data_IF_643994138742
#
_entry.id   IF_643994138742
#
_cell.length_a   1.000
_cell.length_b   1.000
_cell.length_c   1.000
_cell.angle_alpha   90.00
_cell.angle_beta   90.00
_cell.angle_gamma   90.00
#
_symmetry.space_group_name_H-M   'P 1'
#
loop_
_entity.id
_entity.type
_entity.pdbx_description
1 polymer ?
#
# COMPACT_ATOMS: atom_id res chain seq x y z
N UNK A 1 4.26 -62.61 -11.13
CA UNK A 1 5.62 -62.22 -10.69
C UNK A 1 5.45 -60.64 -10.45
N UNK A 2 5.61 -59.82 -9.22
CA UNK A 2 6.01 -58.67 -8.52
C UNK A 2 7.44 -58.23 -9.15
N UNK A 3 8.24 -57.18 -9.82
CA UNK A 3 9.27 -57.29 -9.38
C UNK A 3 9.63 -55.62 -9.91
N UNK A 4 9.69 -54.42 -9.19
CA UNK A 4 10.63 -53.35 -8.71
C UNK A 4 10.72 -52.49 -10.17
N UNK A 5 10.12 -51.19 -9.93
CA UNK A 5 10.32 -50.15 -10.52
C UNK A 5 9.97 -49.31 -9.51
N UNK A 6 10.55 -49.09 -8.49
CA UNK A 6 10.76 -47.65 -7.86
C UNK A 6 10.82 -46.52 -8.35
N UNK A 7 10.09 -46.15 -9.18
CA UNK A 7 10.23 -45.19 -9.80
C UNK A 7 8.99 -43.60 -9.20
N UNK A 8 10.40 -43.15 -8.52
CA UNK A 8 9.74 -41.88 -7.60
C UNK A 8 8.33 -41.15 -7.84
N UNK A 9 7.41 -41.84 -6.83
CA UNK A 9 5.83 -40.64 -6.77
C UNK A 9 6.35 -39.12 -7.06
N UNK A 10 6.50 -38.44 -8.04
CA UNK A 10 5.82 -37.52 -8.44
C UNK A 10 4.67 -37.32 -8.71
N UNK A 11 3.91 -36.86 -7.04
CA UNK A 11 2.82 -36.24 -7.04
C UNK A 11 1.85 -35.76 -7.99
N UNK A 12 0.53 -35.79 -7.83
CA UNK A 12 -0.23 -35.79 -9.37
C UNK A 12 -0.40 -33.97 -9.32
N UNK A 13 0.21 -33.06 -10.66
CA UNK A 13 -0.10 -31.88 -10.72
C UNK A 13 -1.23 -31.35 -9.79
N UNK A 14 -0.74 -30.88 -8.95
CA UNK A 14 -1.76 -29.88 -8.29
C UNK A 14 -2.36 -28.38 -8.87
N UNK A 15 -3.03 -27.85 -8.93
CA UNK A 15 -3.85 -28.13 -10.10
C UNK A 15 -3.55 -26.23 -10.97
N UNK A 16 -3.72 -26.28 -11.92
CA UNK A 16 -3.96 -25.16 -12.98
C UNK A 16 -4.70 -24.33 -12.55
N UNK A 17 -4.30 -22.82 -12.23
CA UNK A 17 -4.87 -21.90 -12.15
C UNK A 17 -4.78 -21.56 -10.43
N UNK A 18 -3.96 -20.98 -10.11
CA UNK A 18 -3.36 -19.78 -9.15
C UNK A 18 -4.50 -18.43 -9.65
N UNK A 19 -5.92 -18.66 -9.27
CA UNK A 19 -6.96 -17.24 -9.21
C UNK A 19 -5.54 -16.22 -10.45
N UNK A 20 -6.29 -15.66 -10.98
CA UNK A 20 -5.83 -14.92 -11.83
C UNK A 20 -5.46 -13.76 -10.63
N UNK A 21 -4.60 -12.94 -10.50
CA UNK A 21 -4.08 -12.15 -9.09
C UNK A 21 -5.08 -11.13 -8.59
N UNK A 22 -5.46 -11.72 -7.48
CA UNK A 22 -6.72 -10.79 -7.37
C UNK A 22 -6.36 -9.05 -7.40
N UNK A 23 -7.04 -8.55 -8.77
CA UNK A 23 -6.74 -7.57 -9.67
C UNK A 23 -6.12 -6.90 -8.81
N UNK A 24 -4.37 -6.06 -9.21
CA UNK A 24 -4.04 -5.71 -8.23
C UNK A 24 -4.53 -3.89 -7.97
N UNK A 25 -5.57 -3.91 -8.42
CA UNK A 25 -6.46 -2.77 -7.66
C UNK A 25 -7.82 -3.23 -8.05
N UNK A 26 -8.27 -4.36 -6.86
CA UNK A 26 -10.10 -4.25 -6.77
C UNK A 26 -10.62 -2.91 -6.35
N UNK A 27 -11.08 -2.14 -7.12
CA UNK A 27 -11.70 -1.14 -7.12
C UNK A 27 -11.21 -0.67 -5.48
N UNK A 28 -11.02 0.79 -5.20
CA UNK A 28 -10.94 1.50 -4.22
C UNK A 28 -12.40 1.48 -3.12
N UNK A 29 -12.22 1.27 -2.35
CA UNK A 29 -13.96 1.37 -1.74
C UNK A 29 -14.55 2.57 -2.26
N UNK A 30 -15.45 3.30 -2.44
CA UNK A 30 -16.28 3.82 -3.36
C UNK A 30 -16.08 4.72 -2.68
N UNK A 31 -15.75 5.71 -3.20
CA UNK A 31 -14.85 6.93 -2.61
C UNK A 31 -16.09 7.74 -2.56
N UNK A 32 -17.39 7.12 -1.62
CA UNK A 32 -18.30 8.08 -1.56
C UNK A 32 -18.85 6.98 -0.16
N UNK A 33 -18.38 7.63 0.46
CA UNK A 33 -19.00 7.80 1.81
C UNK A 33 -17.81 8.80 3.14
N UNK A 34 -16.79 9.29 2.62
CA UNK A 34 -15.84 10.01 3.35
C UNK A 34 -16.07 11.16 2.86
N UNK A 35 -16.62 11.99 3.30
CA UNK A 35 -16.38 14.00 2.38
C UNK A 35 -15.22 14.09 2.49
N UNK A 36 -14.83 14.49 1.73
CA UNK A 36 -13.54 15.74 1.68
C UNK A 36 -13.06 16.76 2.23
N UNK A 37 -12.28 16.12 3.59
CA UNK A 37 -11.70 17.07 4.42
C UNK A 37 -10.69 18.01 3.67
N UNK A 38 -10.97 19.36 3.68
CA UNK A 38 -10.29 20.32 3.04
C UNK A 38 -9.14 20.84 4.06
N UNK A 39 -7.85 21.23 3.88
CA UNK A 39 -6.87 21.50 4.69
C UNK A 39 -6.02 22.71 3.87
N UNK A 40 -5.86 23.51 4.68
CA UNK A 40 -4.87 24.56 4.37
C UNK A 40 -3.73 24.10 3.74
N UNK A 41 -2.74 24.49 3.41
CA UNK A 41 -1.27 24.31 3.09
C UNK A 41 -0.28 24.38 4.31
N UNK A 42 -1.00 25.73 4.61
CA UNK A 42 -0.57 25.80 6.13
C UNK A 42 -0.49 25.04 7.33
N UNK A 43 -2.15 24.39 7.75
CA UNK A 43 -2.11 23.44 7.60
C UNK A 43 -1.16 21.71 7.95
N UNK A 44 -1.37 21.86 6.60
CA UNK A 44 -0.28 20.18 6.48
C UNK A 44 1.09 21.07 6.80
N UNK A 45 1.99 22.45 6.41
CA UNK A 45 3.27 22.73 6.80
C UNK A 45 3.29 22.53 8.24
N UNK A 46 2.43 23.11 8.88
CA UNK A 46 2.92 22.84 10.40
C UNK A 46 2.63 21.82 11.07
N UNK A 47 1.81 20.69 10.23
CA UNK A 47 1.50 19.31 10.83
C UNK A 47 3.03 18.04 10.37
N UNK A 48 3.62 19.15 9.41
CA UNK A 48 4.34 18.06 8.83
C UNK A 48 6.47 18.66 9.34
N UNK A 49 6.25 19.53 9.81
CA UNK A 49 7.38 20.65 10.42
C UNK A 49 7.94 20.94 8.94
N UNK A 50 7.05 21.58 8.23
CA UNK A 50 7.73 21.89 6.98
C UNK A 50 8.30 21.11 6.14
N UNK A 51 7.91 19.91 5.96
CA UNK A 51 8.16 18.70 5.53
C UNK A 51 9.22 18.21 5.83
N UNK A 52 9.83 18.11 6.84
CA UNK A 52 10.79 18.16 7.65
C UNK A 52 11.37 16.74 7.38
N UNK A 53 12.55 16.61 7.01
CA UNK A 53 13.20 15.32 6.96
C UNK A 53 13.03 13.63 7.79
N UNK A 54 13.19 14.51 8.91
CA UNK A 54 12.55 13.43 10.27
C UNK A 54 11.37 13.18 10.21
N UNK A 55 10.35 13.57 9.24
CA UNK A 55 8.69 13.63 9.40
C UNK A 55 8.90 12.24 8.15
N UNK A 56 9.92 12.56 7.05
CA UNK A 56 9.42 11.40 5.79
C UNK A 56 9.22 9.66 6.72
N UNK A 57 8.29 9.42 6.33
CA UNK A 57 8.13 8.02 6.40
C UNK A 57 8.15 6.96 5.15
N UNK A 58 8.22 7.46 3.80
CA UNK A 58 8.24 7.00 2.79
C UNK A 58 8.66 7.69 1.65
N UNK A 59 9.41 7.00 0.55
CA UNK A 59 9.49 7.46 -0.83
C UNK A 59 9.30 6.80 -1.78
N UNK A 60 8.50 6.76 -2.97
CA UNK A 60 8.61 6.07 -4.28
C UNK A 60 8.86 7.33 -5.02
N UNK A 61 8.10 6.54 -6.33
CA UNK A 61 8.36 6.97 -7.90
C UNK A 61 7.84 8.26 -8.17
N UNK A 62 6.54 8.59 -7.41
CA UNK A 62 6.02 9.28 -7.82
C UNK A 62 5.43 10.79 -6.80
N UNK A 63 5.89 10.16 -5.10
CA UNK A 63 5.57 11.26 -4.43
C UNK A 63 6.70 10.65 -3.18
N UNK A 64 6.93 11.72 -2.24
CA UNK A 64 7.43 11.62 -1.05
C UNK A 64 6.47 11.47 0.04
N UNK A 65 6.11 10.84 1.25
CA UNK A 65 5.43 10.35 1.97
C UNK A 65 5.86 11.21 3.63
N UNK A 66 5.21 11.80 4.27
CA UNK A 66 5.47 12.41 5.53
C UNK A 66 4.22 12.10 6.59
N UNK A 67 4.78 12.01 7.94
CA UNK A 67 4.39 11.88 8.74
C UNK A 67 3.45 12.93 9.33
N UNK A 68 2.53 13.02 9.75
CA UNK A 68 1.28 14.74 10.21
C UNK A 68 1.15 14.33 11.15
N UNK A 69 1.08 15.68 12.19
CA UNK A 69 0.72 15.40 12.89
C UNK A 69 0.07 16.78 13.34
N UNK A 70 -1.69 16.46 13.42
CA UNK A 70 -2.84 17.75 12.86
C UNK A 70 -2.83 18.34 14.39
N UNK A 71 -3.47 19.04 14.51
CA UNK A 71 -3.73 20.29 15.53
C UNK A 71 -5.13 19.64 16.88
N UNK A 72 -5.77 18.45 16.45
CA UNK A 72 -6.17 17.74 16.82
C UNK A 72 -5.42 16.45 17.21
N UNK A 73 -4.27 16.27 17.36
CA UNK A 73 -3.65 15.21 17.89
C UNK A 73 -3.68 14.41 16.80
N UNK A 74 -4.46 14.07 15.85
CA UNK A 74 -4.41 12.63 15.25
C UNK A 74 -3.66 12.88 13.74
N UNK A 75 -2.56 11.36 13.74
CA UNK A 75 -1.30 11.39 13.19
C UNK A 75 -2.19 10.48 11.87
N UNK A 76 -1.29 11.42 10.82
CA UNK A 76 -1.57 11.48 9.04
C UNK A 76 -0.39 10.74 8.31
N UNK A 77 -0.95 10.30 7.46
CA UNK A 77 0.15 10.21 6.20
C UNK A 77 -0.12 11.48 5.12
N UNK A 78 1.15 12.33 4.98
CA UNK A 78 0.67 13.54 3.53
C UNK A 78 1.84 12.90 2.73
N UNK A 79 0.96 12.80 1.73
CA UNK A 79 2.00 12.62 0.24
C UNK A 79 2.24 13.89 -0.40
N UNK A 80 3.68 14.51 -0.43
CA UNK A 80 3.72 15.35 -1.81
C UNK A 80 4.51 14.73 -2.74
N UNK A 81 3.53 15.22 -3.96
CA UNK A 81 3.81 14.62 -5.27
C UNK A 81 4.89 14.96 -5.79
N UNK A 82 6.38 14.26 -6.24
CA UNK A 82 7.23 14.77 -7.25
C UNK A 82 6.34 15.45 -8.48
N UNK A 83 6.81 16.82 -8.83
CA UNK A 83 6.83 17.45 -10.17
C UNK A 83 7.57 16.49 -11.14
#
# INVERSE_FOLDING_TARGET
SFDSNYRAERTPGSPLRAPPSPLRFSRTPELSRVGSIRFSIGQIIRATNNFAPTMKIGEGGSATVYKGVLEDGRVVAVKRAKQ
#
